data_IF_618212816507
#
_entry.id   IF_618212816507
#
_cell.length_a   1.000
_cell.length_b   1.000
_cell.length_c   1.000
_cell.angle_alpha   90.00
_cell.angle_beta   90.00
_cell.angle_gamma   90.00
#
_symmetry.space_group_name_H-M   'P 1'
#
loop_
_entity.id
_entity.type
_entity.pdbx_description
1 polymer ?
#
# COMPACT_ATOMS: atom_id res chain seq x y z
N UNK A 1 36.83 87.55 -12.54
CA UNK A 1 36.76 85.68 -12.28
C UNK A 1 36.01 85.22 -11.27
N UNK A 2 34.72 84.06 -11.90
CA UNK A 2 33.55 83.63 -11.36
C UNK A 2 34.62 82.26 -10.69
N UNK A 3 34.00 81.70 -9.64
CA UNK A 3 34.42 80.59 -8.96
C UNK A 3 32.89 79.79 -9.20
N UNK A 4 32.98 78.86 -10.20
CA UNK A 4 32.13 77.72 -10.24
C UNK A 4 32.27 76.67 -8.84
N UNK A 5 31.28 76.25 -8.20
CA UNK A 5 30.90 76.18 -6.77
C UNK A 5 30.34 74.73 -7.23
N UNK A 6 31.16 73.37 -7.23
CA UNK A 6 30.80 72.41 -7.60
C UNK A 6 29.88 71.38 -6.45
N UNK A 7 28.56 70.89 -6.68
CA UNK A 7 27.93 70.55 -5.49
C UNK A 7 28.08 69.02 -5.95
N UNK A 8 28.51 68.52 -4.67
CA UNK A 8 28.63 67.23 -3.97
C UNK A 8 26.97 66.31 -4.08
N UNK A 9 26.61 66.06 -5.03
CA UNK A 9 25.59 65.09 -5.02
C UNK A 9 25.90 63.70 -4.60
N UNK A 10 25.41 63.86 -3.16
CA UNK A 10 25.12 62.73 -2.08
C UNK A 10 23.76 61.23 -3.01
N UNK A 11 24.65 59.97 -3.29
CA UNK A 11 23.71 58.94 -4.17
C UNK A 11 23.47 58.69 -2.84
N UNK A 12 22.36 58.55 -2.33
CA UNK A 12 21.79 57.06 -1.42
C UNK A 12 21.61 56.19 -2.20
N UNK A 13 21.89 55.57 -2.20
CA UNK A 13 22.16 53.77 -2.77
C UNK A 13 21.18 53.09 -1.92
N UNK A 14 19.72 52.83 -2.35
CA UNK A 14 18.70 52.37 -1.29
C UNK A 14 19.09 50.44 -2.14
N UNK A 15 19.74 50.34 -1.55
CA UNK A 15 20.09 48.59 -1.44
C UNK A 15 18.33 48.13 -0.85
N UNK A 16 17.97 47.46 -1.93
CA UNK A 16 16.47 46.87 -1.74
C UNK A 16 17.03 45.45 -1.87
N UNK A 17 17.09 44.68 -0.21
CA UNK A 17 17.39 43.21 0.34
C UNK A 17 15.78 43.11 -0.15
N UNK A 18 15.88 41.94 -1.29
CA UNK A 18 14.71 41.02 -1.42
C UNK A 18 14.98 39.81 -0.72
N UNK A 19 14.27 39.75 0.41
CA UNK A 19 14.23 38.30 1.58
C UNK A 19 13.35 37.83 0.89
N UNK A 20 14.12 37.01 -0.11
CA UNK A 20 12.97 35.87 -0.53
C UNK A 20 12.98 34.42 0.75
N UNK A 21 11.69 34.38 1.28
CA UNK A 21 11.16 34.10 2.28
C UNK A 21 10.69 32.49 1.46
N UNK A 22 11.74 31.62 1.46
CA UNK A 22 11.68 30.07 1.30
C UNK A 22 10.07 29.62 1.84
N UNK A 23 9.20 29.99 1.39
CA UNK A 23 7.99 29.01 2.03
C UNK A 23 8.43 27.34 1.95
N UNK A 24 8.79 26.70 2.68
CA UNK A 24 8.78 25.36 2.07
C UNK A 24 7.29 24.53 2.05
N UNK A 25 6.49 24.90 1.47
CA UNK A 25 5.41 24.42 1.19
C UNK A 25 5.28 22.02 0.91
N UNK A 26 5.65 22.22 2.01
CA UNK A 26 5.95 20.56 2.05
C UNK A 26 3.87 20.12 1.34
N UNK A 27 4.21 19.92 0.52
CA UNK A 27 3.39 19.19 -0.13
C UNK A 27 2.91 17.66 0.68
N UNK A 28 1.54 18.03 1.42
CA UNK A 28 1.28 16.60 1.81
C UNK A 28 1.67 15.29 1.29
N UNK A 29 2.53 14.33 1.92
CA UNK A 29 3.15 13.18 0.98
C UNK A 29 1.89 12.32 1.15
N UNK A 30 1.37 12.03 0.26
CA UNK A 30 -0.09 10.57 0.11
C UNK A 30 1.03 9.65 -0.22
N UNK A 31 0.11 8.45 -0.41
CA UNK A 31 0.50 6.74 -0.54
C UNK A 31 0.99 7.02 -2.62
N UNK A 32 0.09 7.56 -2.93
CA UNK A 32 -0.06 7.48 -4.21
C UNK A 32 -1.33 8.10 -5.11
N UNK A 33 -0.55 9.15 -6.21
CA UNK A 33 -2.05 10.05 -6.66
C UNK A 33 -2.89 9.42 -6.73
N UNK A 34 -4.24 10.14 -6.20
CA UNK A 34 -5.53 9.38 -6.10
C UNK A 34 -5.77 8.86 -4.86
N UNK A 35 -4.58 8.30 -3.85
CA UNK A 35 -4.73 7.74 -2.49
C UNK A 35 -6.13 9.06 -1.33
N UNK A 36 -7.15 8.27 -1.15
CA UNK A 36 -8.06 8.87 -0.52
C UNK A 36 -8.25 8.36 1.52
N UNK A 37 -9.05 9.29 1.83
CA UNK A 37 -9.56 7.99 2.93
C UNK A 37 -8.23 8.37 4.70
N UNK A 38 -8.54 7.77 5.52
CA UNK A 38 -7.44 8.00 6.56
C UNK A 38 -6.03 7.17 6.47
N UNK A 39 -5.87 6.56 5.25
CA UNK A 39 -4.88 5.39 5.08
C UNK A 39 -3.97 6.06 4.08
N UNK A 40 -4.60 7.40 3.68
CA UNK A 40 -3.70 8.24 2.29
C UNK A 40 -2.41 8.35 3.04
N UNK A 41 -2.06 8.27 3.99
CA UNK A 41 -0.62 8.93 4.83
C UNK A 41 -0.26 7.53 4.61
N UNK A 42 -0.20 6.14 4.28
CA UNK A 42 0.57 5.11 4.06
C UNK A 42 1.81 5.37 3.72
N UNK A 43 3.06 5.25 4.22
CA UNK A 43 4.42 5.47 3.46
C UNK A 43 4.83 4.30 2.15
N UNK A 44 4.36 2.98 2.72
CA UNK A 44 4.73 1.74 1.71
C UNK A 44 6.07 1.83 2.25
N UNK A 45 6.30 0.56 0.93
CA UNK A 45 8.03 0.57 0.88
C UNK A 45 8.98 1.24 -0.01
N UNK A 46 8.16 2.89 0.39
CA UNK A 46 9.02 4.63 0.13
C UNK A 46 10.39 4.36 0.11
N UNK A 47 11.48 4.78 -0.56
CA UNK A 47 12.71 4.68 -0.24
C UNK A 47 13.83 3.31 0.16
N UNK A 48 12.73 2.11 -0.02
CA UNK A 48 13.35 0.84 0.60
C UNK A 48 13.79 0.22 -1.08
N UNK A 49 14.16 -0.96 -0.54
CA UNK A 49 14.11 -1.86 -1.46
C UNK A 49 13.37 -2.55 -2.69
N UNK A 50 13.86 -2.84 -3.86
CA UNK A 50 12.70 -3.51 -5.06
C UNK A 50 12.84 -4.68 -4.64
N UNK A 51 11.82 -5.32 -4.75
CA UNK A 51 12.09 -7.12 -4.76
C UNK A 51 11.02 -7.50 -5.88
N UNK A 52 11.27 -8.30 -6.96
CA UNK A 52 10.90 -8.61 -7.91
C UNK A 52 10.59 -10.34 -8.05
N UNK A 53 9.26 -10.19 -8.29
CA UNK A 53 7.69 -11.33 -7.93
C UNK A 53 8.17 -12.30 -9.97
N UNK A 54 9.05 -13.01 -10.22
CA UNK A 54 9.41 -13.60 -11.19
C UNK A 54 8.90 -15.16 -11.50
N UNK A 55 8.38 -15.75 -10.94
CA UNK A 55 7.76 -17.02 -10.86
C UNK A 55 6.14 -17.00 -9.91
N UNK A 56 5.74 -17.93 -9.90
CA UNK A 56 4.18 -18.07 -9.51
C UNK A 56 4.14 -18.93 -8.58
N UNK A 57 5.18 -19.28 -8.20
CA UNK A 57 5.49 -20.46 -6.87
C UNK A 57 5.04 -20.09 -5.33
N UNK A 58 4.53 -20.69 -4.33
CA UNK A 58 4.56 -20.23 -3.22
C UNK A 58 5.43 -21.14 -2.21
N UNK A 59 6.56 -20.41 -2.34
CA UNK A 59 8.28 -21.20 -1.47
C UNK A 59 8.49 -19.83 -0.92
N UNK A 60 9.58 -20.08 -0.31
CA UNK A 60 10.05 -19.35 0.45
C UNK A 60 11.78 -18.69 -0.32
N UNK A 61 11.47 -19.01 -1.47
CA UNK A 61 13.35 -18.73 -2.15
C UNK A 61 12.56 -17.82 -3.14
N UNK A 62 13.66 -16.79 -3.65
CA UNK A 62 13.83 -15.41 -4.21
C UNK A 62 13.02 -15.72 -5.50
N UNK A 63 12.48 -14.58 -5.84
CA UNK A 63 11.51 -14.43 -7.03
C UNK A 63 10.02 -14.59 -6.90
N UNK A 64 9.97 -15.41 -5.37
CA UNK A 64 8.54 -15.60 -5.03
C UNK A 64 8.09 -14.58 -4.08
N UNK A 65 6.69 -14.66 -4.11
CA UNK A 65 5.92 -13.35 -3.45
C UNK A 65 6.08 -13.48 -1.96
N UNK A 66 6.12 -15.02 -1.83
CA UNK A 66 6.23 -14.91 0.03
C UNK A 66 7.71 -14.98 0.34
N UNK A 67 8.50 -14.91 -0.30
CA UNK A 67 10.34 -14.51 -0.23
C UNK A 67 9.75 -13.21 -0.09
N UNK A 68 9.39 -12.44 -1.40
CA UNK A 68 9.75 -11.04 -0.93
C UNK A 68 9.16 -10.00 -0.15
N UNK A 69 7.35 -10.62 1.03
CA UNK A 69 6.85 -10.08 1.37
C UNK A 69 7.74 -10.68 2.94
N UNK A 70 8.64 -11.59 3.18
CA UNK A 70 9.45 -11.72 4.51
C UNK A 70 10.57 -10.84 4.76
N UNK A 71 10.84 -10.02 3.57
CA UNK A 71 12.45 -9.54 3.67
C UNK A 71 12.19 -8.38 4.81
N UNK A 72 13.11 -7.51 5.42
CA UNK A 72 12.82 -7.16 6.46
C UNK A 72 13.28 -5.12 5.89
N UNK A 73 12.92 -4.49 6.38
CA UNK A 73 13.03 -3.12 6.24
C UNK A 73 12.10 -2.34 5.32
N UNK A 74 12.07 -1.24 4.92
CA UNK A 74 10.86 -0.46 3.72
C UNK A 74 11.70 -1.04 2.50
N UNK A 75 10.48 -2.06 1.42
CA UNK A 75 10.24 -2.90 0.29
C UNK A 75 9.33 -2.46 -0.68
N UNK A 76 9.42 -2.25 -2.12
CA UNK A 76 8.30 -2.38 -3.11
C UNK A 76 8.32 -3.76 -3.87
N UNK A 77 7.41 -4.25 -3.66
CA UNK A 77 7.46 -5.60 -4.46
C UNK A 77 6.36 -5.31 -5.80
N UNK A 78 7.30 -5.59 -6.93
CA UNK A 78 6.79 -5.59 -8.11
C UNK A 78 7.24 -7.08 -8.69
N UNK A 79 5.95 -7.05 -9.72
CA UNK A 79 5.77 -8.49 -10.66
C UNK A 79 6.16 -8.17 -12.20
N UNK A 80 7.39 -9.13 -12.06
CA UNK A 80 7.71 -9.64 -13.74
C UNK A 80 6.72 -10.64 -14.66
N UNK A 81 5.75 -11.66 -13.71
CA UNK A 81 4.75 -12.35 -13.86
C UNK A 81 3.60 -12.38 -13.84
N UNK A 82 2.79 -12.52 -15.11
CA UNK A 82 0.83 -12.73 -14.26
C UNK A 82 0.96 -14.26 -13.97
N UNK A 83 -0.31 -14.63 -13.71
CA UNK A 83 -1.02 -15.80 -13.22
C UNK A 83 -1.54 -15.75 -12.25
N UNK A 84 -1.66 -17.08 -11.45
CA UNK A 84 -2.28 -17.68 -10.14
C UNK A 84 -0.93 -17.66 -9.51
N UNK A 85 -1.10 -17.31 -8.42
CA UNK A 85 -0.28 -18.33 -7.41
C UNK A 85 -0.88 -18.86 -6.53
N UNK A 86 -0.72 -20.35 -6.64
CA UNK A 86 -1.27 -21.18 -5.68
C UNK A 86 -0.66 -20.98 -3.85
N UNK A 87 -1.13 -20.51 -2.68
CA UNK A 87 -0.64 -20.41 -1.66
C UNK A 87 -0.50 -21.77 -0.85
N UNK A 88 0.51 -22.04 -0.62
CA UNK A 88 0.60 -23.21 0.33
C UNK A 88 0.18 -23.41 1.63
N UNK A 89 0.22 -21.95 2.24
CA UNK A 89 -0.24 -21.27 3.60
C UNK A 89 -1.13 -20.38 3.66
N UNK A 90 -1.39 -19.68 4.79
CA UNK A 90 -1.75 -18.32 4.66
C UNK A 90 -0.65 -17.28 4.60
N UNK A 91 -1.09 -16.56 3.74
CA UNK A 91 0.79 -15.38 3.68
C UNK A 91 0.37 -14.08 4.29
N UNK A 92 0.96 -14.46 5.57
CA UNK A 92 0.86 -13.37 6.62
C UNK A 92 2.21 -12.24 6.20
N UNK A 93 1.35 -10.55 6.14
CA UNK A 93 2.29 -9.55 5.96
C UNK A 93 2.48 -9.02 7.40
N UNK A 94 3.59 -9.22 7.88
CA UNK A 94 3.82 -9.03 9.22
C UNK A 94 5.01 -8.29 9.45
N UNK A 95 5.73 -7.78 8.42
CA UNK A 95 6.99 -6.55 8.42
C UNK A 95 6.55 -5.54 7.55
N UNK A 96 6.71 -4.24 8.45
CA UNK A 96 6.42 -3.33 8.30
C UNK A 96 6.38 -2.30 6.48
N UNK A 97 6.22 -1.24 6.94
CA UNK A 97 6.96 -0.67 5.08
C UNK A 97 6.77 -1.48 3.68
N UNK A 98 5.74 -1.83 3.47
CA UNK A 98 5.73 -2.74 2.24
C UNK A 98 5.09 -1.84 1.20
N UNK A 99 5.02 -2.06 -0.21
CA UNK A 99 3.92 -1.80 -1.19
C UNK A 99 4.08 -3.33 -2.02
N UNK A 100 2.91 -3.62 -2.34
CA UNK A 100 2.68 -4.73 -3.08
C UNK A 100 2.02 -4.03 -4.19
N UNK A 101 2.71 -4.11 -5.40
CA UNK A 101 2.55 -3.33 -6.58
C UNK A 101 2.06 -4.11 -7.75
N UNK A 102 0.89 -4.55 -8.17
CA UNK A 102 0.08 -6.02 -8.55
C UNK A 102 -0.04 -5.12 -9.83
N UNK A 103 0.06 -3.46 -10.00
CA UNK A 103 -0.33 -3.18 -11.20
C UNK A 103 1.23 -3.31 -12.28
N UNK A 104 2.39 -3.73 -11.43
CA UNK A 104 3.59 -3.76 -12.57
C UNK A 104 3.71 -5.33 -13.25
N UNK A 105 2.40 -5.93 -13.03
CA UNK A 105 2.25 -7.75 -13.31
C UNK A 105 1.54 -7.35 -14.89
N UNK A 106 2.48 -7.79 -15.98
CA UNK A 106 2.23 -8.41 -17.18
C UNK A 106 0.78 -8.26 -17.10
N UNK A 107 0.02 -8.81 -18.60
CA UNK A 107 -0.96 -9.13 -19.10
C UNK A 107 -2.13 -9.02 -18.12
N UNK A 108 -3.23 -9.67 -17.44
CA UNK A 108 -4.12 -9.94 -16.59
C UNK A 108 -3.52 -9.95 -15.26
N UNK A 109 -1.90 -9.68 -14.91
CA UNK A 109 -2.02 -9.67 -13.31
C UNK A 109 -2.14 -10.40 -12.91
N UNK A 110 -2.30 -10.66 -11.07
CA UNK A 110 -1.95 -11.32 -10.45
C UNK A 110 -2.81 -12.14 -9.62
N UNK A 111 -3.29 -13.09 -9.38
CA UNK A 111 -4.30 -13.83 -8.19
C UNK A 111 -3.57 -14.56 -7.21
N UNK A 112 -4.04 -14.56 -6.02
CA UNK A 112 -3.11 -15.06 -4.70
C UNK A 112 -4.74 -15.81 -4.89
N UNK A 113 -4.78 -17.35 -4.57
CA UNK A 113 -5.14 -18.51 -4.33
C UNK A 113 -5.47 -19.18 -3.39
N UNK A 114 -6.29 -20.22 -2.74
CA UNK A 114 -6.21 -21.32 -1.68
C UNK A 114 -5.96 -21.17 -0.95
N UNK A 115 -5.35 -19.86 0.22
CA UNK A 115 -5.37 -19.54 1.39
C UNK A 115 -5.52 -17.82 1.52
N UNK A 116 -6.00 -17.75 2.65
CA UNK A 116 -6.32 -16.24 3.01
C UNK A 116 -4.75 -15.42 2.78
N UNK A 117 -4.91 -14.06 2.46
CA UNK A 117 -3.99 -13.47 2.90
C UNK A 117 -4.10 -12.39 4.02
N UNK A 118 -3.21 -12.44 5.29
CA UNK A 118 -3.33 -11.82 6.60
C UNK A 118 -2.02 -10.30 6.42
N UNK A 119 -2.81 -9.31 6.76
CA UNK A 119 -2.34 -7.79 7.09
C UNK A 119 -2.11 -7.75 8.93
N UNK A 120 -1.08 -7.84 9.14
CA UNK A 120 -0.09 -7.70 10.22
C UNK A 120 1.15 -7.00 10.53
N UNK A 121 0.93 -5.54 9.56
CA UNK A 121 1.83 -4.75 9.35
C UNK A 121 1.16 -3.39 9.38
N UNK A 122 2.05 -2.35 10.25
CA UNK A 122 1.99 -0.99 9.32
C UNK A 122 2.34 -0.89 8.19
N UNK A 123 2.07 0.54 7.84
CA UNK A 123 2.64 0.83 6.52
C UNK A 123 2.64 0.44 5.75
N UNK A 124 1.47 -0.11 5.06
CA UNK A 124 0.92 -1.07 3.92
C UNK A 124 0.01 -0.60 2.75
N UNK A 125 0.72 -0.59 1.64
CA UNK A 125 0.03 -0.23 0.32
C UNK A 125 -0.16 -1.88 -0.51
N UNK A 126 -1.17 -2.34 -0.62
CA UNK A 126 -1.60 -3.12 -1.46
C UNK A 126 -2.50 -2.67 -2.66
N UNK A 127 -1.92 -3.20 -3.78
CA UNK A 127 -2.65 -2.75 -5.51
C UNK A 127 -2.91 -3.58 -6.11
N UNK A 128 -3.90 -3.47 -7.37
CA UNK A 128 -3.92 -4.67 -8.63
C UNK A 128 -3.79 -5.99 -7.75
N UNK A 129 -3.70 -6.22 -6.95
CA UNK A 129 -4.15 -7.50 -6.96
C UNK A 129 -5.50 -8.46 -6.67
N UNK A 130 -5.88 -9.57 -6.81
CA UNK A 130 -7.29 -10.18 -6.99
C UNK A 130 -6.69 -11.42 -5.79
N UNK A 131 -7.65 -11.51 -5.01
CA UNK A 131 -7.77 -12.93 -4.13
C UNK A 131 -8.88 -12.89 -4.17
N UNK A 132 -8.22 -14.54 -4.38
CA UNK A 132 -9.37 -15.68 -4.58
C UNK A 132 -8.97 -16.90 -3.46
N UNK A 133 -9.18 -16.60 -2.00
CA UNK A 133 -8.89 -18.17 -1.52
C UNK A 133 -9.60 -19.53 -1.65
N UNK A 134 -11.06 -19.76 -1.87
CA UNK A 134 -11.96 -20.57 -2.58
C UNK A 134 -11.70 -21.71 -1.18
N UNK A 135 -12.50 -22.26 -1.35
CA UNK A 135 -12.47 -24.03 -0.07
C UNK A 135 -11.60 -25.07 -0.41
N UNK A 136 -10.80 -25.11 -1.49
CA UNK A 136 -10.13 -26.40 -1.82
C UNK A 136 -9.06 -26.86 -1.19
N UNK A 137 -8.71 -25.82 0.41
CA UNK A 137 -8.26 -26.22 1.69
C UNK A 137 -9.14 -26.53 2.34
N UNK A 138 -10.28 -26.55 2.36
CA UNK A 138 -11.34 -26.96 3.70
C UNK A 138 -11.00 -25.83 4.83
N UNK A 139 -10.39 -24.49 4.71
CA UNK A 139 -10.28 -23.73 5.88
C UNK A 139 -11.03 -22.31 5.57
N UNK A 140 -12.11 -22.08 6.52
CA UNK A 140 -12.60 -21.32 7.15
C UNK A 140 -11.41 -19.96 7.82
N UNK A 141 -11.97 -18.90 6.43
CA UNK A 141 -11.12 -17.87 6.79
C UNK A 141 -11.52 -16.50 5.91
N UNK A 142 -10.74 -15.59 5.72
CA UNK A 142 -11.33 -14.37 4.85
C UNK A 142 -9.79 -14.74 3.80
N UNK A 143 -10.68 -13.91 2.50
CA UNK A 143 -9.81 -13.34 1.53
C UNK A 143 -8.87 -12.83 1.91
N UNK A 144 -8.95 -11.61 2.00
CA UNK A 144 -7.79 -10.73 3.05
C UNK A 144 -8.08 -10.66 4.37
N UNK A 145 -7.81 -10.37 5.37
CA UNK A 145 -7.84 -10.10 6.49
C UNK A 145 -6.55 -9.22 6.94
N UNK A 146 -6.91 -8.03 7.92
CA UNK A 146 -6.32 -7.01 9.22
C UNK A 146 -7.16 -7.36 9.92
N UNK A 147 -7.16 -7.94 10.86
CA UNK A 147 -7.99 -8.30 12.24
C UNK A 147 -6.61 -8.47 13.38
N UNK A 148 -5.65 -8.16 13.71
CA UNK A 148 -4.81 -7.95 14.49
C UNK A 148 -4.59 -6.85 15.51
N UNK A 149 -5.32 -5.67 15.30
CA UNK A 149 -5.46 -4.58 16.26
C UNK A 149 -4.72 -3.66 16.26
N UNK A 150 -3.25 -3.23 16.15
CA UNK A 150 -2.52 -2.07 16.18
C UNK A 150 -1.97 -1.76 15.33
N UNK A 151 -2.60 -2.20 14.00
CA UNK A 151 -1.91 -1.81 12.72
C UNK A 151 -2.63 -0.31 11.93
N UNK A 152 -1.34 0.42 12.12
CA UNK A 152 -1.66 1.61 11.47
C UNK A 152 -1.40 2.09 9.66
N UNK A 153 -1.99 3.29 9.60
CA UNK A 153 -1.34 3.59 8.00
C UNK A 153 -1.58 2.85 7.08
N UNK A 154 -2.78 2.02 6.75
CA UNK A 154 -3.25 0.84 5.11
C UNK A 154 -3.86 0.97 4.70
N UNK A 155 -3.58 1.25 3.26
CA UNK A 155 -4.61 1.76 2.13
C UNK A 155 -4.56 -0.24 0.96
N UNK A 156 -5.30 -0.06 0.57
CA UNK A 156 -5.99 -1.61 -0.22
C UNK A 156 -6.54 -0.97 -1.47
N UNK A 157 -6.20 -0.42 -2.61
CA UNK A 157 -6.53 0.33 -3.88
C UNK A 157 -6.33 -0.66 -5.13
N UNK A 158 -7.90 -0.63 -5.54
CA UNK A 158 -8.09 -1.57 -7.23
C UNK A 158 -7.67 -2.63 -6.81
N UNK A 159 -8.07 -3.22 -5.72
CA UNK A 159 -8.00 -5.21 -5.58
C UNK A 159 -9.34 -5.28 -5.82
N UNK A 160 -9.49 -6.89 -6.14
CA UNK A 160 -10.67 -7.50 -6.11
C UNK A 160 -10.67 -8.97 -4.70
N UNK A 161 -11.87 -9.29 -4.55
CA UNK A 161 -11.84 -10.19 -2.90
C UNK A 161 -12.92 -11.02 -3.35
N UNK A 162 -12.74 -12.06 -3.62
CA UNK A 162 -13.63 -13.56 -3.43
C UNK A 162 -13.83 -14.95 -2.71
N UNK A 163 -14.63 -15.66 -2.51
CA UNK A 163 -14.26 -17.00 -1.99
C UNK A 163 -13.79 -16.97 -0.99
N UNK A 164 -13.75 -15.94 0.28
CA UNK A 164 -13.51 -16.00 1.06
C UNK A 164 -14.47 -17.44 2.15
N UNK A 165 -13.72 -17.85 3.06
CA UNK A 165 -14.67 -18.86 3.39
C UNK A 165 -15.71 -18.64 5.01
N UNK A 166 -14.58 -17.79 5.43
CA UNK A 166 -15.63 -16.98 6.42
C UNK A 166 -16.46 -15.43 6.24
N UNK A 167 -15.64 -14.75 6.30
CA UNK A 167 -15.90 -13.57 5.38
C UNK A 167 -15.31 -13.81 4.26
N UNK A 168 -15.28 -12.50 3.19
CA UNK A 168 -14.66 -12.27 2.17
C UNK A 168 -13.19 -11.05 2.39
N UNK A 169 -13.64 -10.03 2.74
CA UNK A 169 -12.99 -9.69 3.75
C UNK A 169 -13.11 -8.97 5.40
N UNK A 170 -12.10 -8.98 6.39
CA UNK A 170 -12.40 -8.19 7.18
C UNK A 170 -11.15 -7.15 7.94
N UNK A 171 -11.82 -6.18 8.23
CA UNK A 171 -11.49 -5.00 9.01
C UNK A 171 -11.18 -4.37 10.30
N UNK A 172 -10.73 -5.37 11.43
CA UNK A 172 -11.09 -4.95 12.16
C UNK A 172 -9.65 -4.57 13.51
N UNK A 173 -10.00 -3.32 14.34
CA UNK A 173 -8.67 -2.94 14.99
C UNK A 173 -8.04 -2.25 14.72
N UNK A 174 -7.69 -1.93 13.35
CA UNK A 174 -6.94 -1.04 12.60
C UNK A 174 -6.89 0.57 12.36
N UNK A 175 -5.98 1.10 12.65
CA UNK A 175 -5.92 2.77 12.63
C UNK A 175 -5.33 3.26 11.06
N UNK A 176 -6.23 4.75 10.38
CA UNK A 176 -5.66 4.99 9.42
C UNK A 176 -6.41 3.96 8.28
N UNK A 177 -7.51 3.09 8.17
CA UNK A 177 -7.32 2.34 6.92
C UNK A 177 -7.89 2.97 6.18
N UNK A 178 -8.06 2.27 4.89
CA UNK A 178 -8.67 3.26 3.82
C UNK A 178 -8.81 1.75 2.59
N UNK A 179 -9.89 1.59 2.00
CA UNK A 179 -10.26 0.20 1.06
C UNK A 179 -10.90 1.30 0.09
N UNK A 180 -10.41 1.16 -1.42
CA UNK A 180 -11.09 2.31 -2.46
C UNK A 180 -10.86 1.15 -3.67
N UNK A 181 -11.55 1.95 -4.46
CA UNK A 181 -12.08 1.41 -5.99
C UNK A 181 -11.74 0.17 -5.86
N UNK A 182 -12.55 -0.93 -5.06
CA UNK A 182 -11.80 -2.56 -4.52
C UNK A 182 -13.52 -3.12 -5.06
N UNK A 183 -13.60 -4.32 -5.87
CA UNK A 183 -14.83 -5.13 -5.33
C UNK A 183 -14.81 -6.38 -4.80
N UNK A 184 -16.26 -6.72 -4.10
CA UNK A 184 -16.38 -7.46 -3.00
C UNK A 184 -17.27 -8.10 -2.96
N UNK A 185 -17.23 -9.54 -3.19
CA UNK A 185 -18.65 -10.44 -3.27
C UNK A 185 -18.05 -11.95 -3.12
N UNK A 186 -19.22 -12.68 -3.86
CA UNK A 186 -19.24 -14.08 -3.84
C UNK A 186 -18.92 -15.01 -2.48
N UNK A 187 -19.04 -14.71 -1.45
CA UNK A 187 -18.55 -14.99 0.02
C UNK A 187 -19.27 -16.48 0.02
N UNK A 188 -18.30 -17.78 0.18
CA UNK A 188 -18.59 -18.90 0.26
C UNK A 188 -19.46 -19.78 1.46
N UNK A 189 -20.64 -20.01 1.51
CA UNK A 189 -21.01 -20.60 2.30
C UNK A 189 -20.43 -21.68 3.39
N UNK A 190 -19.31 -21.68 3.66
CA UNK A 190 -18.70 -22.48 4.45
C UNK A 190 -19.60 -22.10 6.26
N UNK A 191 -19.65 -23.64 6.83
CA UNK A 191 -20.39 -23.52 7.99
C UNK A 191 -21.59 -22.63 7.82
N UNK A 192 -22.30 -22.13 7.18
CA UNK A 192 -23.77 -21.37 7.41
C UNK A 192 -23.01 -19.87 7.58
N UNK A 193 -21.78 -19.60 6.91
CA UNK A 193 -21.00 -18.17 7.32
C UNK A 193 -20.68 -17.90 6.03
N UNK A 194 -21.53 -16.66 5.32
CA UNK A 194 -21.15 -16.07 4.30
C UNK A 194 -21.42 -14.81 3.97
N UNK A 195 -20.57 -14.06 4.49
CA UNK A 195 -20.81 -12.02 4.94
C UNK A 195 -19.85 -11.64 3.60
N UNK A 196 -19.94 -11.06 3.04
CA UNK A 196 -19.02 -9.94 2.18
C UNK A 196 -17.70 -9.34 3.60
N UNK A 197 -17.93 -8.91 4.27
CA UNK A 197 -16.85 -8.39 5.25
C UNK A 197 -17.30 -7.98 6.77
N UNK A 198 -16.39 -7.97 7.30
CA UNK A 198 -16.46 -7.49 8.64
C UNK A 198 -16.07 -6.19 9.04
N UNK A 199 -16.32 -5.56 9.66
CA UNK A 199 -15.66 -3.68 9.32
C UNK A 199 -15.96 -3.32 11.21
N UNK A 200 -14.67 -2.81 11.25
CA UNK A 200 -15.03 -1.86 12.43
C UNK A 200 -13.93 -2.22 13.53
N UNK A 201 -14.32 -2.11 15.14
CA UNK A 201 -13.46 -2.73 16.35
C UNK A 201 -12.53 -1.16 16.95
N UNK A 202 -12.57 -1.08 18.14
CA UNK A 202 -11.89 -0.21 18.39
C UNK A 202 -10.68 -0.82 19.58
#
# INVERSE_FOLDING_TARGET
>A
MKFIKQSKSSGVIISCLVLILFINISAEQIAFPGAAGPGKHATGGRGGKVYKVTNLKDNREEGSIRWAVNQDGPRTIIFEVSGTINLKSVLIIDNPDITIAGQTAPGEGVCLKGYSTRVSASNVIIRYLRFRMGDINKHADDALSAIDGDDKNIIIDHCSFSWGGDEVVSWYGNENMTVQYCMMGEGLDYNNHSMVGLWGGQ
#
